data_IF_020614865070
#
_entry.id   IF_020614865070
#
_cell.length_a   1.000
_cell.length_b   1.000
_cell.length_c   1.000
_cell.angle_alpha   90.00
_cell.angle_beta   90.00
_cell.angle_gamma   90.00
#
_symmetry.space_group_name_H-M   'P 1'
#
loop_
_entity.id
_entity.type
_entity.pdbx_description
1 polymer ?
#
# COMPACT_ATOMS: atom_id res chain seq x y z
N UNK A 1 14.67 -43.22 -26.72
CA UNK A 1 13.45 -42.41 -27.00
C UNK A 1 13.40 -41.32 -25.69
N UNK A 2 14.02 -41.09 -24.85
CA UNK A 2 13.10 -40.06 -23.58
C UNK A 2 13.37 -38.93 -23.89
N UNK A 3 11.73 -38.52 -23.37
CA UNK A 3 11.20 -37.51 -23.58
C UNK A 3 12.16 -36.10 -22.57
N UNK A 4 12.73 -35.38 -22.64
CA UNK A 4 13.30 -34.39 -22.08
C UNK A 4 12.14 -33.70 -21.52
N UNK A 5 12.48 -33.12 -20.08
CA UNK A 5 11.36 -32.72 -19.05
C UNK A 5 11.17 -31.22 -20.17
N UNK A 6 9.90 -30.61 -19.72
CA UNK A 6 9.81 -29.55 -20.65
C UNK A 6 10.02 -28.59 -19.09
N UNK A 7 10.64 -27.66 -19.81
CA UNK A 7 11.17 -26.42 -18.19
C UNK A 7 9.74 -25.53 -18.50
N UNK A 8 9.66 -26.19 -17.14
CA UNK A 8 8.55 -24.75 -16.85
C UNK A 8 8.59 -23.72 -16.27
N UNK A 9 8.33 -22.95 -17.33
CA UNK A 9 9.42 -21.69 -17.15
C UNK A 9 8.54 -20.86 -16.25
N UNK A 10 9.72 -20.56 -14.93
CA UNK A 10 9.46 -20.13 -14.19
C UNK A 10 8.68 -18.35 -14.08
N UNK A 11 7.07 -18.27 -13.19
CA UNK A 11 6.44 -18.05 -13.46
C UNK A 11 6.76 -15.77 -13.81
N UNK A 12 7.03 -15.14 -14.25
CA UNK A 12 7.47 -14.16 -14.25
C UNK A 12 6.66 -12.85 -14.16
N UNK A 13 7.27 -12.24 -12.99
CA UNK A 13 5.96 -10.84 -12.44
C UNK A 13 6.34 -10.22 -13.99
N UNK A 14 5.01 -9.82 -14.44
CA UNK A 14 4.68 -9.01 -15.40
C UNK A 14 5.12 -6.87 -14.83
N UNK A 15 5.49 -6.49 -15.70
CA UNK A 15 5.69 -4.87 -15.54
C UNK A 15 5.09 -4.71 -14.97
N UNK A 16 3.25 -4.54 -14.61
CA UNK A 16 2.78 -4.13 -13.64
C UNK A 16 2.39 -4.32 -12.09
N UNK A 17 3.44 -5.61 -12.40
CA UNK A 17 3.75 -6.04 -10.67
C UNK A 17 4.80 -5.55 -10.18
N UNK A 18 5.65 -5.35 -10.75
CA UNK A 18 7.15 -4.53 -10.51
C UNK A 18 6.43 -2.61 -10.57
N UNK A 19 5.60 -2.22 -10.77
CA UNK A 19 5.26 -1.13 -10.78
C UNK A 19 4.05 -1.06 -9.36
N UNK A 20 3.40 -1.79 -8.85
CA UNK A 20 2.77 -2.06 -7.70
C UNK A 20 3.51 -2.41 -6.94
N UNK A 21 4.56 -2.82 -6.78
CA UNK A 21 5.84 -3.11 -6.12
C UNK A 21 6.36 -2.05 -5.12
N UNK A 22 6.39 -1.26 -6.55
CA UNK A 22 7.40 0.29 -6.14
C UNK A 22 6.38 0.74 -5.57
N UNK A 23 5.40 1.02 -6.09
CA UNK A 23 4.44 1.93 -5.43
C UNK A 23 4.06 1.73 -4.07
N UNK A 24 3.82 0.43 -3.78
CA UNK A 24 3.61 -0.22 -2.05
C UNK A 24 4.78 0.34 -0.94
N UNK A 25 6.08 0.24 -1.91
CA UNK A 25 7.48 0.26 -1.25
C UNK A 25 7.21 1.52 -0.86
N UNK A 26 7.52 2.58 -2.08
CA UNK A 26 7.03 4.10 -1.24
C UNK A 26 6.18 5.19 -0.47
N UNK A 27 4.99 3.69 -0.73
CA UNK A 27 4.13 4.27 0.44
C UNK A 27 3.99 3.82 1.32
N UNK A 28 5.15 2.60 2.22
CA UNK A 28 5.18 2.07 3.21
C UNK A 28 5.99 2.97 3.44
N UNK A 29 7.15 3.59 3.02
CA UNK A 29 8.29 4.30 3.68
C UNK A 29 7.42 6.02 3.70
N UNK A 30 6.78 6.42 3.10
CA UNK A 30 5.71 7.58 3.64
C UNK A 30 4.81 7.74 4.63
N UNK A 31 4.51 6.44 5.20
CA UNK A 31 3.23 6.19 6.24
C UNK A 31 3.72 6.59 7.40
N UNK A 32 5.20 5.09 7.23
CA UNK A 32 6.05 5.03 8.26
C UNK A 32 6.98 6.08 9.23
N UNK A 33 7.22 7.06 7.78
CA UNK A 33 8.07 8.41 8.26
C UNK A 33 6.94 9.35 8.66
N UNK A 34 5.98 9.51 8.39
CA UNK A 34 4.56 10.49 8.66
C UNK A 34 4.69 10.40 10.15
N UNK A 35 4.53 9.21 11.34
CA UNK A 35 4.47 9.62 12.49
C UNK A 35 5.49 10.23 13.60
N UNK A 36 6.73 10.11 12.61
CA UNK A 36 8.17 10.40 13.51
C UNK A 36 7.53 12.05 13.43
N UNK A 37 7.19 12.80 12.79
CA UNK A 37 6.78 14.15 12.69
C UNK A 37 5.80 14.50 13.83
N UNK A 38 4.48 13.81 14.21
CA UNK A 38 3.68 13.73 15.10
C UNK A 38 4.63 13.62 16.34
N UNK A 39 5.17 12.73 16.16
CA UNK A 39 5.77 12.38 17.69
C UNK A 39 6.78 13.83 18.18
N UNK A 40 7.85 13.67 16.77
CA UNK A 40 8.49 15.79 17.44
C UNK A 40 7.77 16.41 17.86
N UNK A 41 6.60 16.98 16.97
CA UNK A 41 5.91 17.44 17.60
C UNK A 41 5.18 18.10 18.81
N UNK A 42 4.42 16.73 19.48
CA UNK A 42 4.19 16.43 20.90
C UNK A 42 5.64 16.75 21.94
N UNK A 43 6.71 16.85 21.20
CA UNK A 43 7.59 17.84 22.21
C UNK A 43 8.17 18.89 22.20
N UNK A 44 6.96 19.47 21.31
CA UNK A 44 7.18 21.10 21.59
C UNK A 44 7.68 21.74 20.30
N UNK A 45 8.08 21.11 18.90
CA UNK A 45 8.43 21.33 18.11
C UNK A 45 7.22 21.45 17.00
N UNK A 46 7.09 23.04 17.28
CA UNK A 46 5.34 23.35 16.23
C UNK A 46 5.54 22.91 14.87
N UNK A 47 6.83 23.41 14.32
CA UNK A 47 6.96 23.01 12.93
C UNK A 47 7.15 21.88 12.26
N UNK A 48 7.04 20.92 13.07
CA UNK A 48 7.04 19.70 12.93
C UNK A 48 5.65 19.18 12.68
N UNK A 49 4.53 19.71 13.23
CA UNK A 49 3.09 19.72 12.67
C UNK A 49 2.91 20.34 11.07
N UNK A 50 3.40 21.24 10.14
CA UNK A 50 3.53 21.16 9.23
C UNK A 50 4.22 19.78 8.38
N UNK A 51 5.08 18.96 8.85
CA UNK A 51 5.90 18.24 8.39
C UNK A 51 5.43 17.27 8.53
N UNK A 52 4.85 16.89 8.98
CA UNK A 52 3.21 15.96 9.55
C UNK A 52 2.62 16.00 8.28
N UNK A 53 1.78 17.34 8.77
CA UNK A 53 0.73 17.52 7.06
C UNK A 53 1.25 16.95 5.67
N UNK A 54 2.39 17.72 5.43
CA UNK A 54 2.68 17.34 4.32
C UNK A 54 3.38 16.04 4.08
N UNK A 55 3.56 15.06 5.07
CA UNK A 55 3.72 13.51 5.18
C UNK A 55 2.29 13.06 4.50
N UNK A 56 0.98 13.07 5.24
CA UNK A 56 -0.32 12.78 5.40
C UNK A 56 -0.47 13.14 3.54
N UNK A 57 -0.17 14.22 2.72
CA UNK A 57 -0.48 14.46 1.59
C UNK A 57 0.38 13.56 0.70
N UNK A 58 1.65 13.38 1.18
CA UNK A 58 2.42 12.23 0.02
C UNK A 58 1.77 11.20 0.31
N UNK A 59 1.91 10.81 1.39
CA UNK A 59 0.86 9.48 1.64
C UNK A 59 -0.40 9.14 1.18
N UNK A 60 -1.33 10.01 1.08
CA UNK A 60 -2.50 10.13 0.39
C UNK A 60 -2.42 10.11 -0.87
N UNK A 61 -1.50 10.55 -1.45
CA UNK A 61 -1.02 10.94 -3.00
C UNK A 61 -0.69 9.45 -3.49
N UNK A 62 0.39 8.83 -3.09
CA UNK A 62 0.99 7.44 -2.50
C UNK A 62 -0.59 6.57 -2.88
N UNK A 63 -1.16 6.55 -1.75
CA UNK A 63 -2.73 5.67 -1.76
C UNK A 63 -3.37 5.67 -2.54
N UNK A 64 -3.49 6.86 -3.67
CA UNK A 64 -4.75 7.08 -4.62
C UNK A 64 -3.80 6.74 -6.15
N UNK A 65 -2.54 6.54 -5.86
CA UNK A 65 -1.97 5.92 -7.22
C UNK A 65 -1.87 4.72 -7.23
N UNK A 66 -1.80 4.18 -5.77
CA UNK A 66 -1.27 2.70 -5.64
C UNK A 66 -3.06 2.10 -5.61
N UNK A 67 -4.04 2.79 -5.80
CA UNK A 67 -4.67 2.36 -5.78
C UNK A 67 -5.38 2.53 -7.82
N UNK A 68 -5.01 3.17 -8.21
CA UNK A 68 -5.41 2.96 -9.59
C UNK A 68 -3.96 2.18 -9.93
N UNK A 69 -3.31 1.89 -9.48
CA UNK A 69 -2.25 0.55 -9.94
C UNK A 69 -3.10 -0.26 -9.68
N UNK A 70 -3.51 -0.49 -8.38
CA UNK A 70 -4.34 -1.77 -8.31
C UNK A 70 -5.15 -2.16 -8.85
N UNK A 71 -5.70 -1.49 -9.53
CA UNK A 71 -7.29 -1.46 -10.59
C UNK A 71 -6.28 -2.28 -12.00
N UNK A 72 -5.74 -1.97 -12.37
CA UNK A 72 -4.73 -2.32 -13.23
C UNK A 72 -4.50 -3.48 -13.12
N UNK A 73 -3.80 -4.10 -12.05
CA UNK A 73 -3.58 -5.22 -11.55
C UNK A 73 -4.38 -6.12 -11.92
N UNK A 74 -6.08 -5.38 -11.26
CA UNK A 74 -6.65 -6.62 -10.94
C UNK A 74 -7.66 -6.70 -12.55
N UNK A 75 -7.29 -5.56 -13.23
CA UNK A 75 -8.27 -5.80 -14.52
C UNK A 75 -7.30 -6.41 -15.83
N UNK A 76 -5.57 -6.84 -15.38
CA UNK A 76 -4.99 -7.54 -16.33
C UNK A 76 -4.44 -8.61 -15.75
N UNK A 77 -4.36 -8.78 -14.70
CA UNK A 77 -4.18 -10.13 -14.06
C UNK A 77 -5.12 -10.84 -13.09
N UNK A 78 -6.42 -10.44 -13.02
CA UNK A 78 -7.66 -10.97 -12.51
C UNK A 78 -7.34 -11.33 -10.85
N UNK A 79 -6.51 -10.75 -10.51
CA UNK A 79 -6.38 -10.71 -8.92
C UNK A 79 -7.00 -9.47 -8.06
N UNK A 80 -8.49 -9.95 -8.08
CA UNK A 80 -9.13 -8.74 -6.89
C UNK A 80 -8.42 -8.56 -5.91
N UNK A 81 -7.93 -9.47 -4.88
CA UNK A 81 -7.11 -9.07 -3.67
C UNK A 81 -6.33 -7.91 -3.80
N UNK A 82 -4.90 -7.58 -4.19
CA UNK A 82 -4.11 -6.44 -4.23
C UNK A 82 -5.24 -5.47 -4.57
N UNK A 83 -6.59 -5.24 -5.26
CA UNK A 83 -7.24 -4.28 -5.68
C UNK A 83 -8.04 -3.51 -4.30
N UNK A 84 -8.54 -5.15 -3.13
CA UNK A 84 -9.24 -4.79 -2.33
C UNK A 84 -8.91 -4.35 -1.25
N UNK A 85 -7.59 -4.93 -0.86
CA UNK A 85 -6.51 -4.58 0.38
C UNK A 85 -5.97 -3.17 0.15
N UNK A 86 -6.00 -2.77 -1.38
CA UNK A 86 -5.70 -1.62 -1.11
C UNK A 86 -6.22 -0.44 -1.17
N UNK A 87 -8.14 -0.74 -1.49
CA UNK A 87 -8.70 0.22 -1.81
C UNK A 87 -9.82 0.40 -0.12
N UNK A 88 -9.22 -0.49 0.99
CA UNK A 88 -9.69 -1.21 2.61
C UNK A 88 -8.38 0.43 3.13
N UNK A 89 -7.51 -0.05 2.89
CA UNK A 89 -6.02 0.84 3.36
C UNK A 89 -6.55 2.36 2.65
N UNK A 90 -6.65 2.98 1.48
CA UNK A 90 -7.47 4.26 1.06
C UNK A 90 -8.47 4.80 1.91
N UNK A 91 -9.83 3.88 2.50
CA UNK A 91 -10.72 4.56 2.80
C UNK A 91 -10.22 4.69 4.21
N UNK A 92 -9.14 4.05 5.31
CA UNK A 92 -8.82 4.05 6.40
C UNK A 92 -7.81 5.29 6.55
N UNK A 93 -7.16 5.24 5.42
CA UNK A 93 -6.23 6.67 5.72
C UNK A 93 -7.09 7.95 4.89
N UNK A 94 -7.98 7.57 4.22
CA UNK A 94 -8.90 8.99 4.23
C UNK A 94 -9.63 9.51 5.13
N UNK A 95 -10.52 8.44 6.10
CA UNK A 95 -10.77 8.50 6.92
C UNK A 95 -10.24 8.88 8.38
N UNK A 96 -9.01 8.35 8.33
CA UNK A 96 -7.94 9.26 9.24
C UNK A 96 -6.95 10.63 8.97
N UNK A 97 -7.13 10.62 7.81
CA UNK A 97 -6.67 11.81 7.38
C UNK A 97 -7.54 12.81 7.75
N UNK A 98 -9.15 13.20 7.61
CA UNK A 98 -9.68 13.59 8.23
C UNK A 98 -10.23 13.56 9.79
N UNK A 99 -9.64 12.72 10.20
CA UNK A 99 -9.68 12.74 11.34
C UNK A 99 -8.44 13.72 12.35
N UNK A 100 -7.57 13.98 11.41
CA UNK A 100 -6.02 14.41 11.70
C UNK A 100 -6.48 15.91 11.65
N UNK A 101 -7.06 16.61 10.61
CA UNK A 101 -7.49 17.84 10.26
C UNK A 101 -8.48 18.36 11.33
N UNK A 102 -9.69 17.64 12.13
CA UNK A 102 -10.62 17.31 12.86
C UNK A 102 -9.72 17.90 14.23
N UNK A 103 -8.53 17.71 14.91
CA UNK A 103 -8.05 17.34 15.96
C UNK A 103 -8.72 16.11 16.65
N UNK A 104 -9.35 15.20 15.72
CA UNK A 104 -9.68 13.88 16.94
C UNK A 104 -8.82 12.77 17.12
N UNK A 105 -7.62 13.02 17.80
CA UNK A 105 -7.12 12.30 18.19
C UNK A 105 -7.18 10.72 18.39
N UNK A 106 -8.57 10.33 19.30
CA UNK A 106 -8.68 9.46 19.76
C UNK A 106 -8.88 8.25 18.36
N UNK A 107 -9.26 8.80 17.00
CA UNK A 107 -9.51 8.09 15.84
C UNK A 107 -8.41 8.20 15.13
N UNK A 108 -7.84 9.26 15.24
CA UNK A 108 -6.81 9.08 14.20
C UNK A 108 -5.61 8.35 14.77
N UNK A 109 -4.99 8.67 15.67
CA UNK A 109 -4.10 7.79 16.15
C UNK A 109 -4.32 6.42 16.04
N UNK A 110 -5.07 5.86 16.47
CA UNK A 110 -5.38 4.41 16.60
C UNK A 110 -5.67 3.83 14.86
N UNK A 111 -6.55 4.38 13.89
CA UNK A 111 -6.52 4.63 12.47
C UNK A 111 -4.81 4.59 11.87
N UNK A 112 -3.93 5.39 12.80
CA UNK A 112 -2.70 5.96 11.94
C UNK A 112 -1.98 4.51 12.00
N UNK A 113 -2.23 4.02 13.05
CA UNK A 113 -1.22 2.92 13.48
C UNK A 113 -1.71 1.28 12.57
N UNK A 114 -3.21 1.23 12.48
CA UNK A 114 -3.80 0.62 11.85
C UNK A 114 -3.10 0.53 10.35
N UNK A 115 -3.30 1.59 9.57
CA UNK A 115 -3.06 2.01 8.33
C UNK A 115 -1.61 1.16 8.14
N UNK A 116 -0.42 2.26 8.94
CA UNK A 116 0.87 1.99 8.84
C UNK A 116 1.03 -0.05 8.94
N UNK A 117 0.33 -0.53 9.84
CA UNK A 117 0.44 -1.97 9.88
C UNK A 117 -0.30 -2.87 8.89
N UNK A 118 -1.58 -2.48 7.96
CA UNK A 118 -1.97 -2.87 7.04
C UNK A 118 -1.00 -2.61 5.99
N UNK A 119 -0.49 -1.56 6.00
CA UNK A 119 0.55 -1.24 5.04
C UNK A 119 1.41 -1.92 4.97
N UNK A 120 2.51 -2.37 6.08
CA UNK A 120 3.50 -3.13 5.90
C UNK A 120 2.89 -4.57 5.71
N UNK A 121 2.09 -4.99 6.30
CA UNK A 121 1.16 -6.87 6.09
C UNK A 121 1.05 -7.01 4.20
N UNK A 122 0.35 -5.78 3.83
CA UNK A 122 0.43 -5.88 1.87
C UNK A 122 1.86 -5.67 1.26
N UNK A 123 2.78 -4.84 1.68
CA UNK A 123 4.13 -4.49 1.37
C UNK A 123 4.68 -6.26 1.23
N UNK A 124 4.54 -7.01 2.55
CA UNK A 124 5.19 -8.22 2.36
C UNK A 124 4.64 -9.48 1.71
N UNK A 125 3.21 -9.03 1.68
CA UNK A 125 2.28 -10.02 1.09
C UNK A 125 2.81 -10.09 -0.61
N UNK A 126 2.70 -8.25 -1.42
CA UNK A 126 3.00 -8.68 -2.83
C UNK A 126 4.73 -8.83 -2.79
N UNK A 127 5.76 -8.76 -1.63
CA UNK A 127 6.92 -8.88 -2.36
C UNK A 127 7.19 -10.83 -1.88
N UNK A 128 6.25 -11.27 -0.96
CA UNK A 128 6.66 -12.57 -1.02
C UNK A 128 5.65 -13.68 -1.97
N UNK A 129 4.27 -12.89 -2.68
CA UNK A 129 4.09 -14.00 -3.72
C UNK A 129 4.44 -13.35 -5.18
N UNK A 130 4.61 -14.38 -5.87
CA UNK A 130 4.26 -13.71 -7.42
C UNK A 130 3.04 -13.18 -7.80
N UNK A 131 3.01 -11.68 -8.29
CA UNK A 131 1.93 -11.35 -9.33
C UNK A 131 1.73 -11.63 -10.72
N UNK A 132 1.06 -13.09 -10.91
CA UNK A 132 0.89 -13.79 -12.05
C UNK A 132 -0.67 -14.41 -12.36
N UNK A 133 -0.60 -13.46 -13.71
CA UNK A 133 -2.23 -14.14 -13.99
C UNK A 133 -2.57 -15.27 -13.76
N UNK A 134 -3.51 -15.33 -12.87
CA UNK A 134 -5.00 -17.01 -12.45
C UNK A 134 -5.08 -16.62 -13.76
N UNK A 135 -5.02 -17.94 -14.63
CA UNK A 135 -5.93 -18.84 -15.36
C UNK A 135 -6.84 -19.03 -14.54
N UNK A 136 -8.04 -19.20 -15.32
CA UNK A 136 -9.38 -19.84 -15.10
C UNK A 136 -9.45 -21.48 -14.25
N UNK A 137 -8.88 -21.40 -13.45
CA UNK A 137 -9.25 -22.24 -12.99
C UNK A 137 -10.88 -22.35 -12.29
N UNK A 138 -11.74 -23.25 -12.77
CA UNK A 138 -12.84 -23.34 -12.65
C UNK A 138 -13.84 -22.74 -13.90
N UNK A 139 -13.64 -24.02 -15.13
CA UNK A 139 -14.93 -23.80 -15.82
C UNK A 139 -15.06 -25.40 -15.46
#
# INVERSE_FOLDING_TARGET
MATRPGSVAAPRTRPVGWVFRAVVSAHVVAIVAQPVFAGVYLTGDFDSLRRHAVGADVASSLGYVQLIVAVVVWARLRQAGPFLATAAVVVAETVQYFAGLDGALWLHVPLGVLTVAALVVQFIAVWGRPLVRREARDA
#
